data_IF_304432181858
#
_entry.id   IF_304432181858
#
_cell.length_a   1.000
_cell.length_b   1.000
_cell.length_c   1.000
_cell.angle_alpha   90.00
_cell.angle_beta   90.00
_cell.angle_gamma   90.00
#
_symmetry.space_group_name_H-M   'P 1'
#
loop_
_entity.id
_entity.type
_entity.pdbx_description
1 polymer ?
#
# COMPACT_ATOMS: atom_id res chain seq x y z
N UNK A 1 -24.37 8.94 -22.57
CA UNK A 1 -23.00 9.09 -22.49
C UNK A 1 -22.70 8.17 -21.49
N UNK A 2 -21.97 6.97 -22.33
CA UNK A 2 -20.92 6.20 -21.41
C UNK A 2 -19.66 6.74 -21.61
N UNK A 3 -19.17 6.59 -20.45
CA UNK A 3 -17.37 6.65 -20.60
C UNK A 3 -17.27 5.32 -20.71
N UNK A 4 -15.86 5.10 -21.72
CA UNK A 4 -15.16 4.29 -22.34
C UNK A 4 -14.57 3.84 -21.03
N UNK A 5 -14.86 2.17 -20.27
CA UNK A 5 -14.27 1.46 -19.38
C UNK A 5 -12.72 1.78 -19.75
N UNK A 6 -11.60 2.01 -19.03
CA UNK A 6 -10.19 1.98 -19.01
C UNK A 6 -9.86 0.43 -18.57
N UNK A 7 -8.92 0.48 -19.67
CA UNK A 7 -8.38 -1.35 -20.26
C UNK A 7 -7.72 -1.82 -18.63
N UNK A 8 -8.37 -2.36 -17.74
CA UNK A 8 -7.78 -3.34 -16.43
C UNK A 8 -6.81 -3.99 -16.91
N UNK A 9 -5.32 -3.44 -16.97
CA UNK A 9 -4.24 -4.30 -16.94
C UNK A 9 -4.04 -5.19 -15.21
N UNK A 10 -4.81 -6.40 -15.49
CA UNK A 10 -4.80 -7.36 -14.60
C UNK A 10 -3.36 -7.66 -14.79
N UNK A 11 -2.49 -7.27 -13.92
CA UNK A 11 -1.11 -7.61 -13.58
C UNK A 11 -1.31 -9.47 -12.46
N UNK A 12 -1.09 -10.08 -13.05
CA UNK A 12 -0.66 -11.67 -12.14
C UNK A 12 0.06 -11.12 -11.74
N UNK A 13 -0.24 -11.09 -10.42
CA UNK A 13 1.02 -10.70 -9.10
C UNK A 13 0.87 -12.02 -8.76
N UNK A 14 2.10 -13.18 -8.34
CA UNK A 14 2.47 -14.67 -8.16
C UNK A 14 1.05 -14.07 -6.71
N UNK A 15 0.71 -15.05 -6.24
CA UNK A 15 -0.03 -15.29 -5.07
C UNK A 15 0.48 -15.03 -4.09
N UNK A 16 2.43 -15.56 -3.98
CA UNK A 16 2.95 -15.33 -2.96
C UNK A 16 3.73 -13.57 -2.64
N UNK A 17 2.89 -12.74 -3.56
CA UNK A 17 3.03 -10.89 -3.33
C UNK A 17 1.47 -10.71 -3.08
N UNK A 18 0.54 -11.65 -3.40
CA UNK A 18 -0.59 -11.32 -2.68
C UNK A 18 -1.14 -11.74 -0.98
N UNK A 19 -0.63 -12.57 -0.67
CA UNK A 19 -0.39 -13.00 0.86
C UNK A 19 0.42 -11.96 1.52
N UNK A 20 1.72 -11.61 1.09
CA UNK A 20 2.65 -10.35 1.67
C UNK A 20 1.91 -8.95 1.22
N UNK A 21 0.91 -8.58 1.07
CA UNK A 21 0.25 -7.40 0.55
C UNK A 21 -0.91 -7.76 1.63
N UNK A 22 -1.26 -8.91 2.14
CA UNK A 22 -2.63 -9.32 3.33
C UNK A 22 -1.42 -9.50 4.48
N UNK A 23 -0.39 -9.76 4.58
CA UNK A 23 0.32 -9.78 5.93
C UNK A 23 0.28 -8.40 6.85
N UNK A 24 0.46 -7.59 6.00
CA UNK A 24 0.97 -6.46 6.37
C UNK A 24 1.89 -5.95 6.88
N UNK A 25 2.21 -4.10 7.29
CA UNK A 25 3.83 -4.37 7.17
C UNK A 25 4.37 -4.76 8.85
N UNK A 26 4.54 -6.06 8.83
CA UNK A 26 4.47 -6.83 10.41
C UNK A 26 6.40 -6.29 11.39
N UNK A 27 6.58 -5.35 10.72
CA UNK A 27 7.56 -4.57 11.96
C UNK A 27 6.91 -3.37 11.76
N UNK A 28 5.58 -3.09 11.68
CA UNK A 28 5.32 -1.81 12.66
C UNK A 28 4.60 -2.16 14.28
N UNK A 29 4.52 -3.25 14.53
CA UNK A 29 4.37 -3.70 15.86
C UNK A 29 5.57 -3.07 16.54
N UNK A 30 6.67 -3.87 15.99
CA UNK A 30 7.74 -3.36 16.91
C UNK A 30 8.33 -2.05 17.21
N UNK A 31 8.19 -1.28 15.64
CA UNK A 31 8.57 0.04 16.30
C UNK A 31 7.12 0.68 17.18
N UNK A 32 5.92 0.65 16.90
CA UNK A 32 4.91 0.79 17.69
C UNK A 32 4.88 0.63 19.77
N UNK A 33 6.13 -0.32 19.53
CA UNK A 33 6.15 -0.93 21.04
C UNK A 33 7.71 -0.18 21.46
N UNK A 34 8.72 0.32 20.28
CA UNK A 34 9.57 0.87 20.27
C UNK A 34 9.63 2.04 20.78
N UNK A 35 8.55 3.34 20.24
CA UNK A 35 8.17 4.39 20.15
C UNK A 35 7.01 4.65 21.34
N UNK A 36 6.59 4.04 22.32
CA UNK A 36 5.87 3.51 23.13
C UNK A 36 6.62 4.01 24.58
N UNK A 37 7.73 2.51 24.55
CA UNK A 37 8.63 2.67 25.84
C UNK A 37 9.64 3.13 25.74
N UNK A 38 10.57 4.27 25.09
CA UNK A 38 11.50 4.62 24.95
C UNK A 38 11.31 5.95 25.35
N UNK A 39 10.14 7.00 25.29
CA UNK A 39 10.00 8.07 25.68
C UNK A 39 9.50 7.54 27.18
N UNK A 40 8.18 6.76 27.37
CA UNK A 40 8.56 6.23 28.81
C UNK A 40 9.59 5.93 29.58
N UNK A 41 10.53 5.21 29.04
CA UNK A 41 11.92 5.17 29.87
C UNK A 41 12.78 6.23 30.10
N UNK A 42 12.24 6.90 28.84
CA UNK A 42 12.62 8.42 28.81
C UNK A 42 11.64 9.42 30.53
N UNK A 43 11.20 9.30 30.31
CA UNK A 43 10.37 9.75 31.85
C UNK A 43 10.51 9.15 33.02
N UNK A 44 10.63 8.14 33.33
CA UNK A 44 11.20 7.18 34.39
C UNK A 44 12.79 8.15 34.83
N UNK A 45 13.36 8.23 33.77
CA UNK A 45 14.99 8.13 33.98
C UNK A 45 14.92 9.94 34.13
N UNK A 46 13.95 10.41 34.18
CA UNK A 46 13.70 12.42 34.13
C UNK A 46 13.28 12.18 35.66
N UNK A 47 12.55 11.19 36.17
CA UNK A 47 11.84 11.50 37.30
C UNK A 47 12.95 10.70 38.55
N UNK A 48 14.01 10.10 37.86
CA UNK A 48 15.05 9.78 38.69
C UNK A 48 16.08 10.59 39.08
N UNK A 49 16.07 11.33 38.11
CA UNK A 49 16.88 12.43 37.83
C UNK A 49 16.45 13.91 39.04
N UNK A 50 15.17 14.14 39.02
CA UNK A 50 14.75 15.06 39.59
C UNK A 50 14.16 15.08 40.78
N UNK A 51 13.74 13.72 41.27
CA UNK A 51 13.32 13.24 42.69
C UNK A 51 14.05 12.83 43.39
N UNK A 52 14.23 13.48 44.88
CA UNK A 52 14.78 12.64 45.93
C UNK A 52 14.20 11.81 46.53
N UNK A 53 14.74 10.45 46.09
CA UNK A 53 13.72 9.62 46.60
C UNK A 53 14.59 8.85 48.11
N UNK A 54 13.78 9.34 49.31
CA UNK A 54 14.35 8.42 50.36
C UNK A 54 14.40 7.52 50.97
N UNK A 55 13.37 6.63 50.07
CA UNK A 55 13.10 5.34 50.27
C UNK A 55 13.87 4.57 49.05
N UNK A 56 14.95 3.89 49.63
CA UNK A 56 15.40 2.82 48.89
C UNK A 56 14.87 1.77 47.84
N UNK A 57 13.51 1.09 48.75
CA UNK A 57 13.09 0.62 48.37
C UNK A 57 12.54 0.99 46.97
N UNK A 58 11.75 2.67 46.93
CA UNK A 58 11.27 2.85 45.72
C UNK A 58 11.99 3.30 44.40
N UNK A 59 13.08 3.95 45.21
CA UNK A 59 14.63 4.23 44.68
C UNK A 59 15.07 2.98 43.53
N UNK A 60 14.61 1.32 43.96
CA UNK A 60 14.75 0.43 43.42
C UNK A 60 14.58 -0.17 42.58
N UNK A 61 12.46 0.07 42.67
CA UNK A 61 11.80 -0.45 41.82
C UNK A 61 11.83 0.54 40.81
N UNK A 62 11.51 2.03 40.91
CA UNK A 62 12.00 2.87 39.46
C UNK A 62 13.30 2.82 38.72
N UNK A 63 14.59 2.40 39.45
CA UNK A 63 15.50 1.61 38.44
C UNK A 63 15.63 0.09 37.42
N UNK A 64 14.64 -0.37 38.42
CA UNK A 64 14.31 -1.64 37.89
C UNK A 64 13.37 -1.60 36.38
N UNK A 65 12.37 -0.76 36.88
CA UNK A 65 11.39 -0.39 35.75
C UNK A 65 11.98 0.29 34.80
N UNK A 66 12.99 1.41 34.85
CA UNK A 66 13.88 2.11 33.69
C UNK A 66 14.26 0.94 33.06
N UNK A 67 15.57 0.22 33.80
CA UNK A 67 16.01 -0.82 33.06
C UNK A 67 15.23 -1.81 31.97
N UNK A 68 13.79 -2.09 32.76
CA UNK A 68 13.62 -2.77 31.93
C UNK A 68 12.37 -2.56 30.76
N UNK A 69 12.44 -0.91 30.81
CA UNK A 69 11.53 -0.38 29.68
C UNK A 69 12.76 -0.14 28.91
N UNK A 70 14.00 0.65 28.56
CA UNK A 70 14.75 0.69 28.28
C UNK A 70 15.43 -0.28 27.26
N UNK A 71 15.83 -1.87 27.93
CA UNK A 71 16.07 -2.62 27.47
C UNK A 71 14.75 -3.46 26.19
N UNK A 72 13.48 -3.25 26.96
CA UNK A 72 12.98 -3.82 26.21
C UNK A 72 11.95 -2.93 24.78
N UNK A 73 12.35 -1.75 24.93
CA UNK A 73 11.97 -0.84 23.60
C UNK A 73 13.12 -0.75 22.90
N UNK A 74 14.91 -1.33 23.29
CA UNK A 74 15.65 -0.99 22.70
C UNK A 74 15.75 -2.32 22.13
N UNK A 75 15.17 -3.52 22.40
CA UNK A 75 15.20 -4.61 21.47
C UNK A 75 14.07 -4.60 20.15
N UNK A 76 13.31 -3.95 20.48
CA UNK A 76 12.18 -3.82 19.76
C UNK A 76 12.46 -3.18 18.68
N UNK A 77 13.47 -2.10 19.01
CA UNK A 77 13.98 -1.37 17.57
C UNK A 77 14.75 -1.35 16.74
N UNK A 78 15.20 -2.32 17.75
CA UNK A 78 16.94 -2.86 16.83
C UNK A 78 16.15 -4.31 15.93
N UNK A 79 15.08 -4.85 16.22
CA UNK A 79 14.53 -5.81 15.71
C UNK A 79 13.81 -5.23 14.25
N UNK A 80 13.22 -3.84 14.71
CA UNK A 80 12.40 -3.62 13.74
C UNK A 80 13.67 -2.91 12.82
N UNK A 81 14.61 -2.26 12.82
CA UNK A 81 16.05 -1.92 12.12
C UNK A 81 16.56 -2.96 11.44
N UNK A 82 16.55 -3.92 12.05
CA UNK A 82 17.16 -5.40 10.94
C UNK A 82 15.92 -5.74 9.76
N UNK A 83 14.67 -5.88 10.41
CA UNK A 83 13.71 -5.98 9.38
C UNK A 83 13.37 -4.91 8.34
N UNK A 84 13.20 -3.74 8.47
CA UNK A 84 13.45 -2.75 7.77
C UNK A 84 14.32 -2.72 6.42
N UNK A 85 15.86 -3.03 7.23
CA UNK A 85 16.62 -3.00 6.10
C UNK A 85 16.56 -4.37 5.17
N UNK A 86 15.88 -5.58 5.96
CA UNK A 86 16.17 -6.46 4.66
C UNK A 86 15.19 -6.69 4.11
N UNK A 87 13.51 -5.72 4.15
CA UNK A 87 12.60 -5.45 3.02
C UNK A 87 12.67 -4.84 2.41
N UNK A 88 13.40 -3.37 2.70
CA UNK A 88 14.44 -2.83 1.41
C UNK A 88 15.15 -3.69 0.29
N UNK A 89 15.95 -4.24 0.79
CA UNK A 89 16.94 -4.69 -0.10
C UNK A 89 15.92 -5.89 -1.15
N UNK A 90 14.92 -6.51 -0.96
CA UNK A 90 13.74 -7.43 -1.63
C UNK A 90 13.37 -6.55 -2.33
N UNK A 91 12.64 -5.12 -2.30
CA UNK A 91 12.19 -4.39 -2.75
C UNK A 91 12.46 -3.98 -4.30
N UNK A 92 13.94 -3.20 -3.78
CA UNK A 92 14.98 -3.32 -4.91
C UNK A 92 14.79 -4.21 -6.38
N UNK A 93 15.01 -5.63 -5.60
CA UNK A 93 15.31 -6.59 -6.37
C UNK A 93 13.98 -7.00 -7.58
N UNK A 94 13.08 -6.57 -6.81
CA UNK A 94 11.80 -6.87 -7.51
C UNK A 94 11.78 -6.25 -8.51
N UNK A 95 12.14 -4.28 -8.18
CA UNK A 95 11.82 -3.17 -8.92
C UNK A 95 13.08 -3.38 -9.80
N UNK A 96 13.96 -4.12 -9.85
CA UNK A 96 15.20 -3.88 -10.73
C UNK A 96 14.86 -4.94 -12.09
N UNK A 97 13.53 -6.08 -11.58
CA UNK A 97 13.22 -6.74 -13.11
C UNK A 97 11.95 -5.99 -13.51
N UNK A 98 11.20 -4.72 -13.09
CA UNK A 98 10.57 -4.09 -13.62
C UNK A 98 11.63 -3.30 -15.49
N UNK A 99 11.04 -3.86 -16.04
CA UNK A 99 11.11 -3.13 -17.27
C UNK A 99 10.89 -1.37 -17.28
N UNK A 100 12.19 -0.40 -17.44
CA UNK A 100 11.73 0.90 -17.31
C UNK A 100 10.93 1.15 -18.42
N UNK A 101 9.64 1.78 -18.46
CA UNK A 101 8.89 1.78 -19.88
C UNK A 101 9.07 2.91 -20.25
N UNK A 102 9.38 3.12 -21.59
CA UNK A 102 9.81 4.64 -22.13
C UNK A 102 7.94 4.96 -22.52
N UNK A 103 7.82 6.47 -21.61
CA UNK A 103 6.94 7.06 -21.65
C UNK A 103 6.95 8.02 -23.01
N UNK A 104 5.47 7.18 -23.82
CA UNK A 104 5.16 7.45 -25.07
C UNK A 104 6.20 7.32 -26.12
N UNK A 105 5.62 6.43 -27.50
CA UNK A 105 5.66 6.44 -28.69
C UNK A 105 5.03 5.38 -29.57
N UNK A 106 3.87 5.41 -29.29
CA UNK A 106 3.36 4.01 -30.25
C UNK A 106 1.58 4.29 -30.40
N UNK A 107 0.89 5.50 -30.33
CA UNK A 107 -0.64 5.71 -30.95
C UNK A 107 -0.24 7.21 -31.07
N UNK A 108 0.14 7.44 -32.04
CA UNK A 108 -0.34 8.05 -33.55
C UNK A 108 0.83 7.94 -34.76
N UNK A 109 -0.08 6.57 -35.42
CA UNK A 109 -0.27 6.96 -36.90
C UNK A 109 -1.59 7.34 -37.53
N UNK A 110 -1.45 7.95 -38.68
CA UNK A 110 -2.25 8.09 -39.37
C UNK A 110 -3.46 7.99 -40.21
N UNK A 111 -4.39 8.11 -40.00
CA UNK A 111 -5.66 8.10 -40.91
C UNK A 111 -5.47 7.50 -42.25
N UNK A 112 -5.86 6.75 -42.82
CA UNK A 112 -6.48 6.60 -44.42
C UNK A 112 -7.45 5.11 -44.97
N UNK A 113 -7.44 5.38 -45.80
CA UNK A 113 -9.11 4.93 -45.80
C UNK A 113 -9.45 3.86 -46.68
N UNK A 114 -10.70 3.32 -46.09
CA UNK A 114 -11.51 2.42 -46.88
C UNK A 114 -12.66 2.12 -45.90
N UNK A 115 -14.11 1.20 -46.46
CA UNK A 115 -14.58 2.26 -48.22
C UNK A 115 -16.20 1.31 -47.45
N UNK A 116 -17.21 2.08 -48.23
CA UNK A 116 -18.32 1.95 -48.48
C UNK A 116 -19.66 0.93 -47.44
N UNK A 117 -20.22 1.50 -47.03
CA UNK A 117 -21.96 0.63 -47.02
C UNK A 117 -22.71 1.42 -48.08
N UNK A 118 -23.25 1.09 -49.04
CA UNK A 118 -24.79 1.59 -48.92
C UNK A 118 -25.81 1.61 -48.16
N UNK A 119 -27.25 2.88 -48.65
CA UNK A 119 -27.99 2.32 -47.59
C UNK A 119 -29.64 1.79 -48.53
N UNK A 120 -29.74 0.43 -47.73
CA UNK A 120 -30.90 -0.23 -48.58
C UNK A 120 -32.39 0.97 -47.67
N UNK A 121 -33.24 1.53 -48.10
CA UNK A 121 -34.37 1.84 -47.54
C UNK A 121 -35.24 1.03 -46.42
N UNK A 122 -36.40 1.78 -45.78
CA UNK A 122 -36.96 0.92 -44.93
C UNK A 122 -38.43 0.62 -45.47
N UNK A 123 -39.14 -0.36 -45.38
CA UNK A 123 -40.42 -0.30 -45.79
C UNK A 123 -41.73 0.25 -44.95
N UNK A 124 -42.42 1.10 -46.03
CA UNK A 124 -43.31 1.97 -44.64
C UNK A 124 -45.17 1.64 -45.24
N UNK A 125 -45.50 0.84 -44.22
CA UNK A 125 -47.22 0.98 -44.41
C UNK A 125 -48.43 0.92 -45.30
N UNK A 126 -49.44 0.02 -44.76
CA UNK A 126 -50.20 -0.15 -45.43
C UNK A 126 -51.16 1.06 -45.56
N UNK A 127 -52.04 0.90 -46.63
CA UNK A 127 -53.65 1.71 -46.73
C UNK A 127 -54.15 0.88 -47.33
N UNK A 128 -55.50 0.19 -46.97
CA UNK A 128 -56.98 0.52 -46.63
C UNK A 128 -57.59 0.92 -47.85
N UNK A 129 -59.29 -0.04 -47.76
CA UNK A 129 -60.38 0.04 -48.46
C UNK A 129 -60.28 -0.14 -49.84
N UNK A 130 -61.40 -0.76 -50.20
CA UNK A 130 -62.47 -0.55 -50.53
C UNK A 130 -62.71 0.09 -52.05
N UNK A 131 -63.49 -0.85 -53.24
CA UNK A 131 -64.78 -1.16 -53.37
C UNK A 131 -64.93 -1.83 -54.28
N UNK A 132 -65.80 -2.35 -54.83
CA UNK A 132 -66.89 -2.95 -55.74
C UNK A 132 -66.15 -2.41 -57.09
N UNK A 133 -66.68 -3.10 -58.41
CA UNK A 133 -68.23 -4.33 -57.96
C UNK A 133 -67.63 -5.75 -58.65
#
# INVERSE_FOLDING_TARGET
MYAPLGELKVYELSEAEFDRLAEGASGQLHLNFALAMLPTALSVLISLLTTTIESNRVYLAFLVAFWALLVQGLISLLRWWLYSRTHRKRIEGSRARMPVRPVIAEQITPASPMLDVEPAGPPAAGDAADSRP
#
